data_IF_268516618144
#
_entry.id   IF_268516618144
#
_cell.length_a   1.000
_cell.length_b   1.000
_cell.length_c   1.000
_cell.angle_alpha   90.00
_cell.angle_beta   90.00
_cell.angle_gamma   90.00
#
_symmetry.space_group_name_H-M   'P 1'
#
loop_
_entity.id
_entity.type
_entity.pdbx_description
1 polymer ?
#
# COMPACT_ATOMS: atom_id res chain seq x y z
N UNK A 1 -20.76 15.51 29.77
CA UNK A 1 -18.89 15.50 29.75
C UNK A 1 -19.05 14.83 28.32
N UNK A 2 -18.24 15.29 27.42
CA UNK A 2 -18.13 14.60 26.64
C UNK A 2 -16.60 13.68 26.24
N UNK A 3 -16.57 12.54 26.28
CA UNK A 3 -15.49 11.76 26.51
C UNK A 3 -13.97 12.24 25.89
N UNK A 4 -12.95 12.81 26.77
CA UNK A 4 -11.85 13.03 25.79
C UNK A 4 -11.40 12.38 24.48
N UNK A 5 -11.88 10.83 24.82
CA UNK A 5 -11.59 10.24 23.35
C UNK A 5 -12.48 10.60 22.06
N UNK A 6 -13.46 11.82 22.72
CA UNK A 6 -14.63 12.16 21.12
C UNK A 6 -14.22 13.60 20.52
N UNK A 7 -13.38 14.18 21.91
CA UNK A 7 -12.73 15.20 21.54
C UNK A 7 -11.61 15.20 20.33
N UNK A 8 -10.53 14.22 20.59
CA UNK A 8 -9.59 13.63 19.84
C UNK A 8 -10.28 13.61 18.52
N UNK A 9 -10.76 12.43 18.62
CA UNK A 9 -11.65 12.43 17.13
C UNK A 9 -12.19 13.37 16.18
N UNK A 10 -12.57 14.61 16.80
CA UNK A 10 -13.18 16.07 16.61
C UNK A 10 -11.70 16.31 16.18
N UNK A 11 -11.05 16.44 16.94
CA UNK A 11 -9.34 17.31 15.92
C UNK A 11 -9.16 17.27 14.60
N UNK A 12 -8.38 18.68 14.58
CA UNK A 12 -7.64 18.54 13.24
C UNK A 12 -6.54 17.63 12.81
N UNK A 13 -6.02 17.11 14.14
CA UNK A 13 -4.66 16.19 13.75
C UNK A 13 -5.20 15.34 13.60
N UNK A 14 -5.75 14.66 14.35
CA UNK A 14 -6.80 13.15 14.21
C UNK A 14 -7.11 13.04 12.81
N UNK A 15 -8.03 13.86 12.51
CA UNK A 15 -8.27 13.92 10.84
C UNK A 15 -7.16 13.96 9.73
N UNK A 16 -6.35 15.05 10.13
CA UNK A 16 -5.19 15.05 8.83
C UNK A 16 -4.26 13.30 9.45
N UNK A 17 -4.05 12.79 10.28
CA UNK A 17 -3.59 11.72 10.30
C UNK A 17 -4.44 10.48 9.28
N UNK A 18 -5.82 10.28 9.78
CA UNK A 18 -6.54 9.64 9.06
C UNK A 18 -6.12 9.53 7.91
N UNK A 19 -6.35 10.90 6.99
CA UNK A 19 -6.32 11.86 5.79
C UNK A 19 -5.09 10.96 4.82
N UNK A 20 -4.23 11.09 5.82
CA UNK A 20 -2.53 11.14 5.42
C UNK A 20 -2.45 9.51 5.23
N UNK A 21 -3.40 8.78 6.16
CA UNK A 21 -3.00 7.12 5.42
C UNK A 21 -4.40 6.53 4.85
N UNK A 22 -5.24 6.80 4.53
CA UNK A 22 -6.13 6.64 3.21
C UNK A 22 -5.35 7.42 2.05
N UNK A 23 -4.71 8.61 1.82
CA UNK A 23 -4.48 8.69 0.37
C UNK A 23 -3.11 7.86 0.40
N UNK A 24 -2.32 7.20 1.09
CA UNK A 24 -0.94 6.54 1.03
C UNK A 24 -1.41 5.39 0.76
N UNK A 25 -2.63 4.48 1.66
CA UNK A 25 -2.91 3.09 1.50
C UNK A 25 -3.93 3.10 -0.19
N UNK A 26 -4.70 3.84 -0.33
CA UNK A 26 -5.45 4.37 -1.86
C UNK A 26 -4.08 4.34 -2.69
N UNK A 27 -3.10 4.69 -2.94
CA UNK A 27 -2.32 5.12 -3.86
C UNK A 27 -1.19 3.84 -4.00
N UNK A 28 -0.83 3.28 -2.99
CA UNK A 28 -0.34 2.00 -3.15
C UNK A 28 -1.31 0.80 -3.64
N UNK A 29 -2.74 0.95 -3.11
CA UNK A 29 -3.69 -0.33 -3.57
C UNK A 29 -3.79 0.02 -5.12
N UNK A 30 -3.77 1.20 -5.71
CA UNK A 30 -3.91 1.77 -7.10
C UNK A 30 -2.65 1.40 -7.42
N UNK A 31 -1.28 0.90 -7.44
CA UNK A 31 -0.22 0.60 -8.37
C UNK A 31 -0.44 -1.05 -8.46
N UNK A 32 -0.94 -0.99 -6.94
CA UNK A 32 -0.99 -2.50 -6.92
C UNK A 32 -1.97 -3.30 -7.74
N UNK A 33 -3.30 -2.98 -8.07
CA UNK A 33 -4.33 -3.00 -9.49
C UNK A 33 -3.62 -3.19 -10.32
N UNK A 34 -2.82 -1.50 -10.51
CA UNK A 34 -2.57 -1.59 -12.28
C UNK A 34 -1.53 -2.20 -12.51
N UNK A 35 0.08 -2.88 -11.30
CA UNK A 35 0.70 -3.90 -11.48
C UNK A 35 -0.06 -5.62 -12.14
N UNK A 36 -1.54 -5.74 -11.12
CA UNK A 36 -1.87 -6.80 -11.33
C UNK A 36 -2.91 -6.94 -12.64
N UNK A 37 -3.70 -5.99 -12.96
CA UNK A 37 -4.48 -5.88 -14.07
C UNK A 37 -3.94 -5.36 -15.32
N UNK A 38 -2.78 -4.47 -14.95
CA UNK A 38 -1.63 -4.42 -16.06
C UNK A 38 -1.31 -5.79 -16.71
N UNK A 39 -0.86 -6.82 -15.81
CA UNK A 39 -0.10 -8.10 -16.25
C UNK A 39 -1.38 -8.89 -17.09
N UNK A 40 -2.56 -9.11 -16.22
CA UNK A 40 -3.76 -9.57 -16.93
C UNK A 40 -4.28 -9.06 -18.14
N UNK A 41 -4.02 -7.67 -18.94
CA UNK A 41 -4.34 -7.14 -20.08
C UNK A 41 -3.56 -7.73 -21.01
N UNK A 42 -1.92 -7.40 -20.79
CA UNK A 42 -1.08 -7.93 -21.45
C UNK A 42 -1.36 -9.58 -22.16
N UNK A 43 -1.58 -10.70 -21.07
CA UNK A 43 -1.72 -11.81 -21.42
C UNK A 43 -3.06 -11.78 -21.83
N UNK A 44 -4.39 -11.26 -21.81
CA UNK A 44 -5.62 -11.03 -22.73
C UNK A 44 -5.23 -10.98 -23.58
N UNK A 45 -4.44 -9.56 -24.37
CA UNK A 45 -4.36 -9.14 -26.17
C UNK A 45 -3.33 -9.14 -26.01
N UNK A 46 -2.58 -9.66 -25.95
CA UNK A 46 -0.81 -10.52 -26.70
C UNK A 46 -0.64 -12.01 -26.36
N UNK A 47 -1.67 -13.15 -26.00
CA UNK A 47 -1.35 -14.19 -25.78
C UNK A 47 -0.04 -14.80 -26.71
N UNK A 48 0.38 -14.50 -27.78
CA UNK A 48 1.39 -15.08 -28.70
C UNK A 48 2.56 -14.57 -27.49
N UNK A 49 3.02 -13.71 -26.86
CA UNK A 49 3.81 -13.23 -26.04
C UNK A 49 4.03 -13.87 -24.63
N UNK A 50 2.98 -14.38 -24.31
CA UNK A 50 2.74 -15.22 -23.07
C UNK A 50 3.66 -16.52 -23.43
N UNK A 51 3.05 -17.43 -24.91
CA UNK A 51 3.91 -18.59 -24.83
C UNK A 51 5.17 -18.76 -25.74
N UNK A 52 5.95 -16.98 -26.12
CA UNK A 52 7.51 -17.22 -26.31
C UNK A 52 8.20 -17.70 -25.85
N UNK A 53 8.95 -18.51 -25.82
CA UNK A 53 9.58 -19.13 -24.62
C UNK A 53 11.19 -18.09 -24.89
N UNK A 54 11.77 -18.12 -23.92
CA UNK A 54 13.10 -17.28 -23.07
C UNK A 54 13.89 -18.46 -22.96
N UNK A 55 14.89 -18.69 -24.10
CA UNK A 55 15.79 -20.20 -23.51
C UNK A 55 14.73 -20.97 -23.15
N UNK A 56 15.30 -22.23 -22.96
CA UNK A 56 14.82 -23.64 -23.04
C UNK A 56 14.10 -23.91 -21.71
N UNK A 57 13.73 -23.23 -20.61
CA UNK A 57 12.60 -23.47 -19.63
C UNK A 57 11.64 -22.51 -19.48
N UNK A 58 11.83 -21.16 -19.39
CA UNK A 58 11.29 -20.61 -19.36
C UNK A 58 10.27 -19.37 -20.59
N UNK A 59 9.42 -19.31 -20.45
CA UNK A 59 8.79 -18.11 -21.31
C UNK A 59 8.64 -17.00 -20.87
N UNK A 60 8.23 -15.81 -21.46
CA UNK A 60 7.73 -14.21 -20.91
C UNK A 60 6.71 -14.09 -20.08
N UNK A 61 5.80 -14.68 -20.14
CA UNK A 61 4.68 -15.01 -18.90
C UNK A 61 4.73 -15.39 -17.79
N UNK A 62 5.64 -16.49 -17.53
CA UNK A 62 6.25 -16.62 -16.14
C UNK A 62 7.07 -15.46 -15.52
N UNK A 63 8.10 -15.16 -16.55
CA UNK A 63 9.23 -13.94 -15.86
C UNK A 63 8.05 -12.89 -15.39
N UNK A 64 7.10 -12.21 -16.65
CA UNK A 64 6.26 -11.54 -16.29
C UNK A 64 5.85 -11.87 -14.84
N UNK A 65 4.75 -12.40 -14.41
CA UNK A 65 4.43 -13.30 -13.32
C UNK A 65 5.12 -12.75 -12.12
N UNK A 66 6.29 -14.01 -12.17
CA UNK A 66 7.59 -13.51 -11.21
C UNK A 66 7.39 -12.01 -11.06
N UNK A 67 7.46 -11.21 -12.20
CA UNK A 67 7.84 -9.87 -11.44
C UNK A 67 6.52 -9.16 -10.95
N UNK A 68 5.43 -9.73 -11.49
CA UNK A 68 4.13 -8.74 -10.43
C UNK A 68 4.42 -9.55 -9.22
N UNK A 69 4.52 -10.47 -9.11
CA UNK A 69 5.08 -10.73 -7.46
C UNK A 69 5.76 -10.10 -6.85
N UNK A 70 7.07 -10.32 -7.10
CA UNK A 70 8.09 -9.41 -6.70
C UNK A 70 7.71 -7.82 -6.46
N UNK A 71 7.27 -6.61 -8.06
CA UNK A 71 6.97 -6.08 -7.58
C UNK A 71 6.12 -5.83 -6.38
N UNK A 72 4.34 -6.33 -6.06
CA UNK A 72 3.75 -6.29 -4.64
C UNK A 72 4.71 -6.81 -3.81
N UNK A 73 5.24 -7.81 -3.67
CA UNK A 73 6.10 -7.43 -2.46
C UNK A 73 6.41 -6.34 -1.99
N UNK A 74 7.58 -5.47 -3.28
CA UNK A 74 8.45 -4.68 -3.13
C UNK A 74 6.45 -3.08 -2.26
N UNK A 75 5.37 -3.10 -2.86
CA UNK A 75 4.89 -2.54 -2.83
C UNK A 75 4.18 -2.34 -1.63
N UNK A 76 4.23 -3.81 -0.82
CA UNK A 76 4.12 -4.09 0.43
C UNK A 76 5.05 -3.68 1.54
N UNK A 77 6.21 -3.78 1.02
CA UNK A 77 7.60 -3.31 2.00
C UNK A 77 7.66 -1.78 2.11
N UNK A 78 7.38 -1.11 1.27
CA UNK A 78 7.39 0.32 0.85
C UNK A 78 5.73 0.64 1.89
N UNK A 79 4.98 0.28 2.05
CA UNK A 79 3.78 0.42 3.12
C UNK A 79 4.48 0.43 4.26
N UNK A 80 4.90 -0.60 4.52
CA UNK A 80 5.41 -1.35 5.97
C UNK A 80 6.44 -0.51 6.68
N UNK A 81 7.42 -0.08 5.94
CA UNK A 81 8.41 1.14 6.25
C UNK A 81 7.54 2.61 6.49
N UNK A 82 6.51 2.46 5.57
CA UNK A 82 6.18 3.79 5.02
C UNK A 82 5.15 3.63 6.91
N UNK A 83 4.58 3.12 7.03
CA UNK A 83 3.60 3.16 7.94
C UNK A 83 4.48 3.03 9.41
N UNK A 84 5.70 2.39 9.67
CA UNK A 84 6.51 2.08 10.94
C UNK A 84 6.98 3.45 10.91
N UNK A 85 7.44 4.63 10.26
CA UNK A 85 8.34 5.40 10.36
C UNK A 85 7.61 6.87 10.78
N UNK A 86 6.33 6.81 9.56
CA UNK A 86 5.46 8.13 9.93
C UNK A 86 4.22 8.15 10.17
N UNK A 87 3.49 6.93 9.97
CA UNK A 87 1.81 7.31 10.83
C UNK A 87 2.27 6.20 12.04
N UNK A 88 3.44 5.40 12.46
CA UNK A 88 2.87 5.26 13.97
C UNK A 88 3.75 6.63 15.27
N UNK A 89 4.67 6.85 14.44
CA UNK A 89 5.00 8.06 15.09
C UNK A 89 3.91 9.27 15.11
N UNK A 90 3.24 9.42 14.19
CA UNK A 90 2.30 10.64 14.72
C UNK A 90 0.89 10.03 15.27
N UNK A 91 0.72 8.84 15.67
CA UNK A 91 -0.27 8.15 16.30
C UNK A 91 0.32 8.36 17.69
N UNK A 92 1.60 8.07 18.19
CA UNK A 92 2.24 7.92 19.09
C UNK A 92 2.29 9.41 19.89
N UNK A 93 2.78 10.34 19.06
CA UNK A 93 2.42 11.99 19.46
C UNK A 93 1.01 12.13 19.86
N UNK A 94 0.08 11.53 19.36
CA UNK A 94 -1.17 11.94 19.83
C UNK A 94 -1.91 10.91 21.17
N UNK A 95 -1.06 10.01 20.70
CA UNK A 95 -1.48 9.07 22.29
C UNK A 95 -1.03 9.36 23.10
N UNK A 96 0.39 10.40 23.65
CA UNK A 96 0.80 11.10 24.71
C UNK A 96 -0.41 12.39 24.96
N UNK A 97 -0.37 12.94 24.41
CA UNK A 97 -1.60 13.80 24.64
C UNK A 97 -2.95 13.49 25.07
N UNK A 98 -3.05 12.47 25.18
CA UNK A 98 -4.23 11.65 25.90
C UNK A 98 -3.81 11.26 27.60
N UNK A 99 -2.80 10.65 27.42
CA UNK A 99 -1.97 10.19 28.58
C UNK A 99 -1.66 11.42 29.29
N UNK A 100 -1.14 12.41 29.07
CA UNK A 100 -0.06 13.58 29.78
C UNK A 100 -0.99 14.24 30.36
N UNK A 101 -2.31 14.57 30.48
CA UNK A 101 -3.32 15.32 30.86
C UNK A 101 -3.72 14.73 31.86
N UNK A 102 -3.42 14.00 33.17
CA UNK A 102 -3.19 13.88 34.10
C UNK A 102 -3.01 14.62 35.63
#
# INVERSE_FOLDING_TARGET
>A
MKSKAHELIESPEFKKLVRTRWIVSFLLLFLLFANYYGFILIIALKKEWVVERIGQFANFGLIAGAGVIVLSWILTFIYVIWANRVYDKEVDALKSKLEGGR
#
